data_IF_864526382562
#
_entry.id   IF_864526382562
#
_cell.length_a   1.000
_cell.length_b   1.000
_cell.length_c   1.000
_cell.angle_alpha   90.00
_cell.angle_beta   90.00
_cell.angle_gamma   90.00
#
_symmetry.space_group_name_H-M   'P 1'
#
loop_
_entity.id
_entity.type
_entity.pdbx_description
1 polymer ?
#
# COMPACT_ATOMS: atom_id res chain seq x y z
N UNK A 1 -140.12 153.55 30.99
CA UNK A 1 -140.47 155.02 30.41
C UNK A 1 -139.42 156.18 30.80
N UNK A 2 -139.29 156.85 30.10
CA UNK A 2 -138.48 158.10 30.09
C UNK A 2 -136.94 157.78 30.51
N UNK A 3 -136.12 158.95 30.09
CA UNK A 3 -136.16 160.44 29.13
C UNK A 3 -134.59 160.84 29.30
N UNK A 4 -134.16 161.07 28.18
CA UNK A 4 -133.06 162.11 27.74
C UNK A 4 -132.75 162.73 29.10
N UNK A 5 -131.51 162.60 29.82
CA UNK A 5 -130.59 164.04 29.81
C UNK A 5 -129.28 163.86 29.66
N UNK A 6 -128.13 164.22 29.12
CA UNK A 6 -126.86 164.37 30.42
C UNK A 6 -125.86 164.25 29.63
N UNK A 7 -125.38 164.52 28.32
CA UNK A 7 -123.92 164.77 28.05
C UNK A 7 -123.55 165.68 28.75
N UNK A 8 -122.86 166.29 30.05
CA UNK A 8 -122.30 166.30 31.01
C UNK A 8 -121.05 166.22 31.53
N UNK A 9 -119.94 166.40 31.26
CA UNK A 9 -118.76 166.48 32.36
C UNK A 9 -118.95 165.80 33.63
N UNK A 10 -117.93 164.77 33.82
CA UNK A 10 -117.54 164.39 35.56
C UNK A 10 -117.54 165.40 36.00
N UNK A 11 -116.96 166.75 35.95
CA UNK A 11 -116.65 167.75 36.26
C UNK A 11 -118.03 168.87 36.55
N UNK A 12 -118.68 168.66 35.85
CA UNK A 12 -120.20 169.81 35.59
C UNK A 12 -121.22 169.12 36.38
N UNK A 13 -121.21 167.77 36.16
CA UNK A 13 -122.48 167.08 37.59
C UNK A 13 -121.78 167.48 38.88
N UNK A 14 -120.76 167.43 38.96
CA UNK A 14 -120.19 168.26 40.54
C UNK A 14 -119.99 169.04 40.69
N UNK A 15 -120.47 170.31 39.67
CA UNK A 15 -121.27 171.09 40.19
C UNK A 15 -122.54 171.79 40.21
N UNK A 16 -123.49 171.05 39.72
CA UNK A 16 -124.65 170.90 39.69
C UNK A 16 -125.70 170.77 40.68
N UNK A 17 -125.28 170.18 41.70
CA UNK A 17 -126.01 169.46 42.86
C UNK A 17 -125.03 169.81 43.77
N UNK A 18 -125.33 170.93 44.54
CA UNK A 18 -125.26 170.89 46.01
C UNK A 18 -126.67 170.14 46.87
N UNK A 19 -126.48 169.37 47.51
CA UNK A 19 -127.44 169.33 48.29
C UNK A 19 -127.31 167.58 48.61
N UNK A 20 -127.17 167.12 50.17
CA UNK A 20 -126.87 165.61 50.63
C UNK A 20 -126.83 164.73 49.93
N UNK A 21 -126.16 163.95 49.52
CA UNK A 21 -125.37 162.33 49.06
C UNK A 21 -124.10 162.90 49.91
N UNK A 22 -123.77 161.58 50.21
CA UNK A 22 -122.62 160.58 51.19
C UNK A 22 -121.77 160.56 50.11
N UNK A 23 -120.72 161.56 49.49
CA UNK A 23 -119.78 161.28 48.17
C UNK A 23 -119.04 159.42 48.15
N UNK A 24 -118.81 158.78 49.51
CA UNK A 24 -118.19 157.33 49.94
C UNK A 24 -119.34 156.04 49.68
N UNK A 25 -120.74 156.31 49.16
CA UNK A 25 -121.57 155.22 48.86
C UNK A 25 -121.96 154.63 47.40
N UNK A 26 -121.51 156.44 46.79
CA UNK A 26 -121.43 156.54 45.29
C UNK A 26 -119.93 155.76 44.93
N UNK A 27 -119.00 155.71 45.09
CA UNK A 27 -117.43 155.39 44.76
C UNK A 27 -117.84 154.02 44.97
N UNK A 28 -118.36 153.20 46.05
CA UNK A 28 -118.47 151.82 46.26
C UNK A 28 -119.32 151.47 45.16
N UNK A 29 -120.33 151.91 44.68
CA UNK A 29 -121.25 151.32 43.85
C UNK A 29 -120.95 151.41 42.67
N UNK A 30 -120.82 151.81 42.03
CA UNK A 30 -120.01 152.84 40.47
C UNK A 30 -118.96 151.71 40.31
N UNK A 31 -117.74 152.38 41.43
CA UNK A 31 -116.60 151.57 41.06
C UNK A 31 -116.15 149.89 41.57
N UNK A 32 -117.14 149.21 41.43
CA UNK A 32 -116.79 147.74 41.59
C UNK A 32 -115.84 147.63 43.21
N UNK A 33 -116.19 147.93 44.75
CA UNK A 33 -114.91 147.61 45.62
C UNK A 33 -114.83 146.13 45.54
N UNK A 34 -113.40 145.73 45.39
CA UNK A 34 -112.74 144.71 45.46
C UNK A 34 -112.87 144.13 46.55
N UNK A 35 -113.29 142.75 47.06
CA UNK A 35 -113.44 142.35 48.36
C UNK A 35 -111.70 141.56 48.65
N UNK A 36 -111.37 141.32 49.83
CA UNK A 36 -110.25 141.27 50.49
C UNK A 36 -110.03 139.17 49.42
N UNK A 37 -111.10 138.35 49.73
CA UNK A 37 -110.98 137.41 49.13
C UNK A 37 -110.76 137.57 47.76
N UNK A 38 -111.12 138.75 46.20
CA UNK A 38 -110.57 139.10 45.01
C UNK A 38 -109.00 139.29 45.27
N UNK A 39 -108.63 139.90 45.99
CA UNK A 39 -107.05 140.35 46.47
C UNK A 39 -106.42 138.99 46.58
N UNK A 40 -106.90 138.78 47.30
CA UNK A 40 -105.85 137.51 48.33
C UNK A 40 -106.35 135.86 46.30
N UNK A 41 -107.15 135.74 46.14
CA UNK A 41 -107.04 134.88 44.92
C UNK A 41 -105.90 135.76 43.46
N UNK A 42 -106.36 137.29 43.50
CA UNK A 42 -105.51 137.80 42.36
C UNK A 42 -103.93 137.86 42.78
N UNK A 43 -103.00 137.69 44.39
CA UNK A 43 -101.98 137.60 45.20
C UNK A 43 -101.80 136.09 44.69
N UNK A 44 -102.41 135.26 44.74
CA UNK A 44 -102.80 134.26 44.54
C UNK A 44 -102.12 133.41 43.34
N UNK A 45 -102.91 134.08 41.78
CA UNK A 45 -102.74 133.95 40.69
C UNK A 45 -101.23 134.30 40.47
N UNK A 46 -100.91 135.55 41.40
CA UNK A 46 -99.69 136.20 40.65
C UNK A 46 -98.64 135.52 41.35
N UNK A 47 -98.56 134.96 42.64
CA UNK A 47 -97.68 133.88 43.61
C UNK A 47 -97.53 132.83 42.32
N UNK A 48 -98.74 132.47 41.72
CA UNK A 48 -98.82 131.18 40.70
C UNK A 48 -97.74 131.28 39.52
N UNK A 49 -98.19 132.51 38.88
CA UNK A 49 -97.59 132.83 37.51
C UNK A 49 -96.17 133.12 37.80
N UNK A 50 -95.61 133.83 39.22
CA UNK A 50 -94.27 134.15 39.64
C UNK A 50 -93.36 132.65 39.67
N UNK A 51 -94.49 131.45 40.13
CA UNK A 51 -93.87 130.02 40.38
C UNK A 51 -93.80 129.83 39.33
N UNK A 52 -94.80 129.26 38.33
CA UNK A 52 -94.48 128.45 36.74
C UNK A 52 -93.34 129.65 36.48
N UNK A 53 -93.50 130.69 36.52
CA UNK A 53 -92.25 131.47 35.55
C UNK A 53 -91.09 131.24 35.72
N UNK A 54 -90.79 131.15 37.50
CA UNK A 54 -89.37 131.18 37.64
C UNK A 54 -89.04 129.10 37.37
N UNK A 55 -90.37 128.23 37.21
CA UNK A 55 -89.69 127.15 36.89
C UNK A 55 -89.69 126.54 35.62
N UNK A 56 -90.43 127.10 34.92
CA UNK A 56 -89.98 127.60 33.29
C UNK A 56 -88.58 127.78 33.23
N UNK A 57 -88.13 128.87 33.84
CA UNK A 57 -86.49 129.31 33.66
C UNK A 57 -86.15 128.75 34.06
N UNK A 58 -86.09 127.67 35.32
CA UNK A 58 -84.87 126.82 35.11
C UNK A 58 -85.33 125.51 34.65
N UNK A 59 -86.14 125.21 34.13
CA UNK A 59 -86.84 124.30 32.94
C UNK A 59 -85.29 124.76 31.69
N UNK A 60 -85.85 125.96 31.35
CA UNK A 60 -85.29 126.30 30.09
C UNK A 60 -83.37 126.16 30.42
N UNK A 61 -83.38 126.89 31.63
CA UNK A 61 -81.54 126.58 31.83
C UNK A 61 -81.11 125.68 31.90
N UNK A 62 -81.29 124.93 32.77
CA UNK A 62 -81.14 122.98 32.83
C UNK A 62 -81.40 122.78 30.89
N UNK A 63 -82.44 122.85 30.15
CA UNK A 63 -82.31 122.18 28.67
C UNK A 63 -80.99 122.79 27.98
N UNK A 64 -81.03 124.10 28.27
CA UNK A 64 -79.91 124.38 27.64
C UNK A 64 -78.28 124.54 27.99
N UNK A 65 -78.21 124.00 29.49
CA UNK A 65 -77.32 123.04 29.99
C UNK A 65 -77.08 121.83 29.09
N UNK A 66 -78.32 120.87 29.50
CA UNK A 66 -78.00 119.48 28.78
C UNK A 66 -77.54 119.57 27.27
N UNK A 67 -78.27 120.81 26.55
CA UNK A 67 -77.68 120.95 25.17
C UNK A 67 -76.39 121.03 24.98
N UNK A 68 -75.88 122.23 25.67
CA UNK A 68 -74.78 122.63 25.75
C UNK A 68 -73.83 120.86 25.60
N UNK A 69 -73.84 120.74 27.16
CA UNK A 69 -72.98 119.09 27.25
C UNK A 69 -73.28 118.18 26.31
N UNK A 70 -74.75 117.97 25.70
CA UNK A 70 -74.86 117.14 24.49
C UNK A 70 -73.87 117.73 23.15
N UNK A 71 -73.94 118.56 22.84
CA UNK A 71 -72.75 119.59 21.51
C UNK A 71 -71.40 119.70 22.25
N UNK A 72 -71.25 119.41 23.46
CA UNK A 72 -69.75 119.49 23.71
C UNK A 72 -69.38 117.86 23.73
N UNK A 73 -70.01 117.15 23.88
CA UNK A 73 -69.81 115.64 23.64
C UNK A 73 -69.86 115.24 22.42
N UNK A 74 -70.68 115.87 21.54
CA UNK A 74 -70.96 115.43 20.19
C UNK A 74 -69.67 116.06 19.94
N UNK A 75 -68.84 117.52 20.22
CA UNK A 75 -67.27 117.94 19.31
C UNK A 75 -66.57 117.06 19.29
N UNK A 76 -66.59 116.85 20.97
CA UNK A 76 -65.13 115.62 21.13
C UNK A 76 -65.00 114.48 20.82
N UNK A 77 -66.23 113.83 20.27
CA UNK A 77 -66.11 112.71 19.24
C UNK A 77 -66.11 113.03 17.84
N UNK A 78 -66.26 114.31 16.94
CA UNK A 78 -66.17 114.57 15.85
C UNK A 78 -64.14 114.66 16.24
N UNK A 79 -63.71 115.37 16.85
CA UNK A 79 -62.26 115.52 17.24
C UNK A 79 -61.72 114.35 16.79
N UNK A 80 -62.52 112.88 17.56
CA UNK A 80 -61.90 112.11 17.78
C UNK A 80 -61.75 111.11 16.54
N UNK A 81 -62.57 111.41 15.20
CA UNK A 81 -63.05 110.94 14.70
C UNK A 81 -61.98 111.65 12.94
N UNK A 82 -62.22 112.80 13.34
CA UNK A 82 -60.36 113.38 12.80
C UNK A 82 -59.64 113.31 12.52
N UNK A 83 -59.15 113.06 13.86
CA UNK A 83 -57.54 112.96 14.45
C UNK A 83 -57.78 111.22 13.68
N UNK A 84 -58.45 110.21 13.69
CA UNK A 84 -58.51 108.78 13.20
C UNK A 84 -58.73 108.85 11.86
N UNK A 85 -59.17 109.73 10.76
CA UNK A 85 -59.30 109.59 9.56
C UNK A 85 -57.80 109.91 9.23
N UNK A 86 -56.94 111.43 10.07
CA UNK A 86 -56.05 111.83 9.56
C UNK A 86 -54.73 110.95 9.68
N UNK A 87 -55.05 110.09 10.60
CA UNK A 87 -53.66 108.87 11.01
C UNK A 87 -53.99 108.13 9.88
N UNK A 88 -55.45 107.41 9.35
CA UNK A 88 -55.78 106.17 8.43
C UNK A 88 -55.12 107.01 7.24
N UNK A 89 -55.25 108.29 6.56
CA UNK A 89 -54.87 108.99 5.90
C UNK A 89 -53.03 109.18 5.90
N UNK A 90 -52.62 109.28 6.75
CA UNK A 90 -50.84 109.59 7.17
C UNK A 90 -50.68 108.13 6.34
N UNK A 91 -51.41 106.95 7.15
CA UNK A 91 -50.81 105.61 6.66
C UNK A 91 -50.81 105.21 5.53
N UNK A 92 -52.23 105.35 4.88
CA UNK A 92 -52.41 105.36 3.30
C UNK A 92 -51.55 105.95 2.24
N UNK A 93 -50.91 107.25 2.65
CA UNK A 93 -49.73 107.95 1.97
C UNK A 93 -48.81 106.92 2.34
N UNK A 94 -48.27 106.39 3.40
CA UNK A 94 -47.04 106.06 3.74
C UNK A 94 -46.92 104.70 2.74
N UNK A 95 -47.88 103.95 2.81
CA UNK A 95 -48.28 102.64 2.25
C UNK A 95 -48.40 102.56 0.57
N UNK A 96 -48.45 103.85 0.30
CA UNK A 96 -48.62 104.05 -1.10
C UNK A 96 -46.89 104.59 -1.81
N UNK A 97 -46.62 105.44 -1.20
CA UNK A 97 -45.24 105.79 -1.10
C UNK A 97 -43.75 104.61 -1.58
N UNK A 98 -44.16 103.60 -0.20
CA UNK A 98 -43.62 102.41 -0.54
C UNK A 98 -43.82 101.18 -1.57
N UNK A 99 -45.24 101.29 -2.24
CA UNK A 99 -45.32 100.47 -3.08
C UNK A 99 -44.87 101.13 -4.66
N UNK A 100 -44.95 102.45 -4.63
CA UNK A 100 -44.10 103.47 -5.44
C UNK A 100 -42.71 103.17 -5.98
N UNK A 101 -42.12 102.75 -4.83
CA UNK A 101 -40.74 102.63 -4.37
C UNK A 101 -40.48 100.93 -4.92
N UNK A 102 -41.42 100.24 -4.62
CA UNK A 102 -41.19 98.41 -5.16
C UNK A 102 -41.61 98.40 -5.82
N UNK A 103 -42.39 99.40 -7.12
CA UNK A 103 -42.67 99.18 -8.76
C UNK A 103 -41.75 100.02 -9.59
N UNK A 104 -40.80 100.45 -8.80
CA UNK A 104 -39.73 101.62 -9.17
C UNK A 104 -37.96 100.97 -9.17
N UNK A 105 -37.91 99.82 -8.36
CA UNK A 105 -36.95 99.10 -8.14
C UNK A 105 -36.37 98.00 -8.82
N UNK A 106 -37.18 97.37 -9.87
CA UNK A 106 -36.87 96.71 -10.45
C UNK A 106 -36.36 96.83 -12.21
N UNK A 107 -35.33 97.04 -11.84
CA UNK A 107 -34.15 98.15 -13.10
C UNK A 107 -34.38 96.76 -14.16
N UNK A 108 -34.69 97.23 -15.75
CA UNK A 108 -34.14 96.28 -16.69
C UNK A 108 -32.38 95.42 -16.65
N UNK A 109 -32.10 96.15 -15.64
CA UNK A 109 -30.40 95.37 -15.72
C UNK A 109 -30.80 93.86 -14.52
N UNK A 110 -31.57 94.24 -13.72
CA UNK A 110 -31.97 93.31 -12.76
C UNK A 110 -32.85 91.87 -13.39
N UNK A 111 -33.30 92.09 -14.85
CA UNK A 111 -34.61 91.37 -15.22
C UNK A 111 -32.96 90.51 -15.87
N UNK A 112 -31.93 91.66 -16.76
CA UNK A 112 -30.93 90.94 -17.51
C UNK A 112 -29.83 90.06 -16.41
N UNK A 113 -29.90 90.48 -15.24
CA UNK A 113 -28.60 89.19 -14.38
C UNK A 113 -29.26 88.06 -13.72
N UNK A 114 -30.75 88.03 -13.70
CA UNK A 114 -31.64 87.18 -13.62
C UNK A 114 -31.71 86.19 -14.77
N UNK A 115 -32.08 86.97 -16.09
CA UNK A 115 -32.09 85.86 -17.33
C UNK A 115 -30.45 85.53 -17.24
N UNK A 116 -29.51 85.82 -17.07
CA UNK A 116 -28.25 85.39 -17.18
C UNK A 116 -27.66 84.04 -16.02
N UNK A 117 -28.61 84.32 -14.51
CA UNK A 117 -28.25 83.58 -13.91
C UNK A 117 -29.44 82.41 -13.91
N UNK A 118 -30.70 81.83 -14.57
CA UNK A 118 -31.42 81.33 -15.22
C UNK A 118 -30.65 80.48 -16.50
N UNK A 119 -29.99 81.10 -17.45
CA UNK A 119 -28.73 80.42 -18.07
C UNK A 119 -28.09 79.83 -17.05
N UNK A 120 -27.37 80.38 -16.73
CA UNK A 120 -26.01 79.42 -15.85
C UNK A 120 -26.44 77.75 -15.31
N UNK A 121 -27.83 78.23 -14.82
CA UNK A 121 -28.67 77.32 -13.73
C UNK A 121 -28.98 76.01 -15.03
N UNK A 122 -29.35 76.71 -16.00
CA UNK A 122 -29.89 75.40 -17.23
C UNK A 122 -28.49 74.56 -17.59
N UNK A 123 -27.33 75.78 -17.76
CA UNK A 123 -26.55 74.47 -18.28
C UNK A 123 -25.56 74.40 -17.14
N UNK A 124 -25.65 74.44 -15.80
CA UNK A 124 -25.06 73.71 -14.79
C UNK A 124 -26.31 72.57 -14.62
N UNK A 125 -27.80 72.70 -14.85
CA UNK A 125 -28.63 71.16 -14.62
C UNK A 125 -27.93 70.30 -15.70
N UNK A 126 -28.02 70.99 -17.11
CA UNK A 126 -27.45 69.95 -18.52
C UNK A 126 -26.55 69.39 -18.15
N UNK A 127 -25.58 70.10 -17.39
CA UNK A 127 -24.33 69.34 -17.01
C UNK A 127 -24.33 67.85 -15.91
N UNK A 128 -24.73 68.42 -14.48
CA UNK A 128 -25.56 67.76 -13.80
C UNK A 128 -26.26 66.46 -14.25
N UNK A 129 -26.78 66.61 -15.46
CA UNK A 129 -27.67 65.45 -15.73
C UNK A 129 -26.92 65.05 -16.69
N UNK A 130 -26.01 64.70 -17.86
CA UNK A 130 -24.87 64.05 -17.94
C UNK A 130 -24.01 63.48 -17.09
N UNK A 131 -24.15 63.95 -15.91
CA UNK A 131 -22.81 63.30 -15.21
C UNK A 131 -23.53 61.95 -14.70
N UNK A 132 -25.12 62.45 -14.18
CA UNK A 132 -26.03 61.31 -13.76
C UNK A 132 -25.86 60.33 -14.53
N UNK A 133 -26.07 60.42 -15.97
CA UNK A 133 -26.04 59.35 -16.80
C UNK A 133 -25.17 58.51 -16.99
N UNK A 134 -23.61 58.96 -17.06
CA UNK A 134 -22.71 58.86 -16.74
C UNK A 134 -22.33 57.67 -15.62
N UNK A 135 -22.54 58.03 -14.91
CA UNK A 135 -22.42 57.63 -13.50
C UNK A 135 -23.83 56.50 -13.76
N UNK A 136 -25.01 56.34 -13.82
CA UNK A 136 -25.97 55.50 -13.90
C UNK A 136 -25.08 54.20 -14.71
N UNK A 137 -24.73 54.54 -15.88
CA UNK A 137 -23.86 53.52 -16.57
C UNK A 137 -22.66 52.98 -16.14
N UNK A 138 -21.78 53.51 -15.49
CA UNK A 138 -20.90 53.00 -14.63
C UNK A 138 -20.96 52.26 -13.60
N UNK A 139 -22.06 51.96 -13.26
CA UNK A 139 -22.55 51.18 -12.20
C UNK A 139 -23.52 50.20 -12.53
N UNK A 140 -23.84 50.42 -14.03
CA UNK A 140 -24.87 49.21 -14.61
C UNK A 140 -23.94 48.35 -15.03
N UNK A 141 -22.07 48.74 -15.43
CA UNK A 141 -21.47 48.21 -15.88
C UNK A 141 -20.79 47.67 -14.69
N UNK A 142 -20.37 47.97 -13.18
CA UNK A 142 -19.72 47.60 -12.45
C UNK A 142 -20.60 46.58 -11.98
N UNK A 143 -22.26 46.63 -11.92
CA UNK A 143 -23.35 45.67 -11.05
C UNK A 143 -22.89 44.51 -12.30
N UNK A 144 -22.70 44.32 -13.45
CA UNK A 144 -22.22 43.34 -14.40
C UNK A 144 -21.33 42.43 -13.76
N UNK A 145 -19.79 43.31 -13.40
CA UNK A 145 -18.62 42.70 -13.32
C UNK A 145 -18.88 42.41 -12.03
N UNK A 146 -20.00 42.54 -11.38
CA UNK A 146 -19.73 41.98 -9.49
C UNK A 146 -20.33 40.82 -9.91
N UNK A 147 -21.79 40.56 -10.66
CA UNK A 147 -22.26 39.43 -11.02
C UNK A 147 -21.45 38.22 -11.66
N UNK A 148 -20.70 38.66 -12.64
CA UNK A 148 -19.69 37.99 -13.61
C UNK A 148 -18.30 36.85 -11.83
N UNK A 149 -17.90 37.90 -10.99
CA UNK A 149 -17.44 37.71 -10.39
C UNK A 149 -17.79 36.82 -8.94
N UNK A 150 -18.99 37.04 -8.83
CA UNK A 150 -19.82 36.20 -7.64
C UNK A 150 -20.16 34.86 -8.24
N UNK A 151 -20.38 34.65 -9.34
CA UNK A 151 -20.62 33.37 -10.30
C UNK A 151 -19.03 32.33 -10.81
N UNK A 152 -18.34 33.12 -10.59
CA UNK A 152 -16.85 32.66 -11.07
C UNK A 152 -16.39 32.11 -10.06
N UNK A 153 -16.78 33.02 -8.35
CA UNK A 153 -16.29 32.43 -6.96
C UNK A 153 -16.98 31.38 -6.99
N UNK A 154 -18.45 31.35 -6.82
CA UNK A 154 -19.16 29.99 -7.16
C UNK A 154 -18.69 28.69 -7.49
N UNK A 155 -18.59 28.68 -8.99
CA UNK A 155 -17.59 27.58 -9.56
C UNK A 155 -16.77 27.33 -8.52
N UNK A 156 -15.44 28.20 -8.68
CA UNK A 156 -14.25 27.53 -7.77
C UNK A 156 -14.73 27.48 -6.23
N UNK A 157 -15.40 27.44 -5.28
CA UNK A 157 -15.80 26.95 -4.63
C UNK A 157 -16.90 25.44 -4.64
N UNK A 158 -16.98 25.56 -5.53
CA UNK A 158 -17.28 23.96 -6.33
C UNK A 158 -16.02 22.98 -6.70
N UNK A 159 -15.53 23.80 -7.31
CA UNK A 159 -14.18 22.94 -7.65
C UNK A 159 -13.13 22.38 -6.45
N UNK A 160 -12.90 23.22 -5.40
CA UNK A 160 -12.69 22.85 -4.51
C UNK A 160 -13.36 21.79 -3.73
N UNK A 161 -14.94 21.84 -3.82
CA UNK A 161 -15.33 20.68 -3.09
C UNK A 161 -14.96 19.35 -3.51
N UNK A 162 -14.93 19.43 -4.85
CA UNK A 162 -14.62 18.04 -5.80
C UNK A 162 -13.56 17.72 -5.45
N UNK A 163 -12.52 18.56 -5.39
CA UNK A 163 -11.05 18.26 -5.07
C UNK A 163 -11.25 17.91 -3.86
N UNK A 164 -11.55 18.09 -2.77
CA UNK A 164 -11.50 17.64 -1.90
C UNK A 164 -11.78 16.41 -1.28
N UNK A 165 -13.19 16.14 -2.22
CA UNK A 165 -13.73 14.75 -2.17
C UNK A 165 -12.60 13.36 -2.73
N UNK A 166 -11.99 13.88 -3.92
CA UNK A 166 -11.24 13.25 -4.92
C UNK A 166 -9.98 13.07 -4.04
N UNK A 167 -9.36 13.99 -3.18
CA UNK A 167 -8.48 13.83 -2.04
C UNK A 167 -8.60 12.68 -1.12
N UNK A 168 -10.08 12.92 -0.31
CA UNK A 168 -10.58 11.70 0.25
C UNK A 168 -10.34 10.28 -0.01
N UNK A 169 -10.95 10.15 -1.30
CA UNK A 169 -10.80 8.58 -1.88
C UNK A 169 -9.63 8.20 -2.09
N UNK A 170 -8.66 8.91 -2.70
CA UNK A 170 -7.51 8.74 -3.21
C UNK A 170 -6.79 8.61 -2.15
N UNK A 171 -6.64 9.39 -1.26
CA UNK A 171 -6.28 8.66 0.89
C UNK A 171 -6.86 7.29 0.94
N UNK A 172 -8.12 7.14 0.79
CA UNK A 172 -8.57 5.94 1.20
C UNK A 172 -7.82 5.06 0.31
N UNK A 173 -7.71 5.00 -0.90
CA UNK A 173 -7.27 3.81 -1.71
C UNK A 173 -5.78 3.56 -1.19
N UNK A 174 -5.33 4.84 -1.22
CA UNK A 174 -3.41 4.71 -0.62
C UNK A 174 -3.10 4.04 0.26
N UNK A 175 -4.18 4.11 1.29
CA UNK A 175 -4.78 3.43 2.59
C UNK A 175 -4.30 1.97 2.08
N UNK A 176 -5.20 1.40 1.78
CA UNK A 176 -5.89 -0.20 1.56
C UNK A 176 -4.75 -0.71 0.13
N UNK A 177 -3.78 0.13 -0.68
CA UNK A 177 -2.80 -0.36 -1.09
C UNK A 177 -1.47 -0.70 0.43
N UNK A 178 -1.58 0.16 0.70
CA UNK A 178 -0.03 -0.18 1.60
C UNK A 178 -0.49 -1.32 2.86
N UNK A 179 -2.32 -1.36 2.89
CA UNK A 179 -2.89 -2.35 4.16
C UNK A 179 -1.99 -3.91 2.94
N UNK A 180 -2.62 -4.19 1.67
CA UNK A 180 -2.21 -5.15 0.60
C UNK A 180 -0.78 -4.86 0.79
N UNK A 181 0.17 -4.23 0.94
CA UNK A 181 1.45 -4.49 0.42
C UNK A 181 1.92 -4.76 1.76
N UNK A 182 1.85 -4.48 3.07
CA UNK A 182 2.29 -5.45 4.62
C UNK A 182 1.93 -6.36 4.40
N UNK A 183 0.91 -7.27 4.33
CA UNK A 183 -0.06 -8.64 3.99
C UNK A 183 0.64 -9.12 3.35
N UNK A 184 1.26 -9.00 1.92
CA UNK A 184 2.03 -9.68 0.70
C UNK A 184 3.36 -9.39 1.46
N UNK A 185 4.42 -8.69 1.77
CA UNK A 185 5.39 -8.60 2.25
C UNK A 185 5.55 -9.50 3.63
N UNK A 186 4.74 -9.45 4.54
CA UNK A 186 4.61 -10.84 5.24
C UNK A 186 4.55 -12.29 5.19
N UNK A 187 3.93 -12.51 3.72
CA UNK A 187 3.90 -13.47 3.34
C UNK A 187 4.92 -13.64 2.55
N UNK A 188 5.82 -13.07 1.62
CA UNK A 188 6.91 -13.29 0.84
C UNK A 188 7.87 -13.93 2.29
N UNK A 189 8.23 -12.97 3.40
CA UNK A 189 8.95 -13.26 4.28
C UNK A 189 8.74 -15.08 4.87
N UNK A 190 7.34 -15.18 5.22
CA UNK A 190 6.47 -16.35 5.66
C UNK A 190 7.35 -17.74 4.39
N UNK A 191 7.38 -17.58 3.15
CA UNK A 191 7.79 -18.36 1.89
C UNK A 191 9.24 -18.41 2.07
N UNK A 192 9.85 -17.29 2.38
CA UNK A 192 11.27 -16.94 2.00
C UNK A 192 12.20 -18.12 3.66
N UNK A 193 11.18 -18.19 4.62
CA UNK A 193 12.03 -18.90 5.90
C UNK A 193 11.18 -20.60 5.12
N UNK A 194 10.06 -20.98 4.67
CA UNK A 194 9.71 -22.07 4.22
C UNK A 194 10.34 -22.38 3.57
N UNK A 195 11.23 -21.70 2.25
CA UNK A 195 12.16 -22.30 1.58
C UNK A 195 13.03 -22.65 2.02
N UNK A 196 14.55 -21.61 3.32
CA UNK A 196 15.51 -21.93 3.66
C UNK A 196 15.54 -23.22 4.79
N UNK A 197 14.00 -23.43 4.89
CA UNK A 197 14.05 -24.85 5.97
C UNK A 197 13.95 -25.81 4.88
N UNK A 198 13.36 -25.85 4.04
CA UNK A 198 13.14 -26.65 2.94
C UNK A 198 14.56 -27.26 2.25
N UNK A 199 15.12 -26.08 2.12
CA UNK A 199 16.72 -26.59 1.52
C UNK A 199 17.56 -27.05 2.44
N UNK A 200 17.57 -26.80 4.17
CA UNK A 200 18.38 -27.07 4.79
C UNK A 200 17.61 -28.65 4.97
N UNK A 201 16.66 -29.12 5.20
CA UNK A 201 16.33 -30.61 5.34
C UNK A 201 16.43 -31.03 3.64
N UNK A 202 16.60 -31.09 3.09
CA UNK A 202 17.05 -31.33 1.40
C UNK A 202 18.57 -31.11 1.81
N UNK A 203 19.26 -30.70 1.67
CA UNK A 203 20.56 -30.76 1.83
C UNK A 203 21.33 -31.58 2.79
N UNK A 204 20.82 -31.83 4.07
CA UNK A 204 20.94 -32.55 5.10
C UNK A 204 20.45 -34.31 4.32
N UNK A 205 19.30 -34.18 4.17
CA UNK A 205 18.97 -35.10 3.69
C UNK A 205 19.89 -36.33 1.98
N UNK A 206 20.45 -35.28 1.39
CA UNK A 206 21.24 -35.54 0.80
C UNK A 206 22.20 -35.97 1.34
N UNK A 207 22.92 -34.71 2.00
CA UNK A 207 23.75 -35.15 2.63
C UNK A 207 24.16 -36.84 3.80
N UNK A 208 23.27 -37.19 4.11
CA UNK A 208 22.61 -38.63 5.32
C UNK A 208 23.16 -39.26 4.23
N UNK A 209 21.93 -39.54 3.31
CA UNK A 209 22.13 -40.26 1.79
C UNK A 209 23.54 -40.42 1.07
N UNK A 210 24.58 -39.65 1.03
CA UNK A 210 25.68 -39.71 0.08
C UNK A 210 26.39 -40.22 1.20
N UNK A 211 26.60 -39.83 2.65
CA UNK A 211 27.50 -40.33 4.22
C UNK A 211 26.68 -41.78 4.04
N UNK A 212 25.92 -42.46 3.80
CA UNK A 212 25.87 -43.50 3.99
C UNK A 212 26.57 -44.08 2.94
N UNK A 213 26.47 -43.69 1.81
CA UNK A 213 26.81 -44.38 0.21
C UNK A 213 28.34 -44.80 0.17
N UNK A 214 28.87 -43.44 0.94
CA UNK A 214 30.57 -43.36 0.90
C UNK A 214 30.65 -44.46 2.39
N UNK A 215 30.13 -44.96 3.46
CA UNK A 215 30.27 -45.37 4.14
C UNK A 215 30.05 -47.16 3.79
N UNK A 216 28.91 -47.35 3.14
CA UNK A 216 28.92 -48.72 2.34
C UNK A 216 30.03 -49.05 1.31
N UNK A 217 30.56 -48.50 0.36
CA UNK A 217 31.72 -48.76 -0.60
C UNK A 217 32.80 -48.57 0.09
N UNK A 218 32.86 -47.79 1.34
CA UNK A 218 34.27 -47.98 1.85
C UNK A 218 34.21 -49.32 2.97
N UNK A 219 33.48 -50.09 3.37
CA UNK A 219 32.93 -51.40 4.26
C UNK A 219 33.05 -52.37 3.07
N UNK A 220 32.89 -52.46 2.08
CA UNK A 220 32.67 -52.79 0.47
C UNK A 220 34.66 -53.44 0.39
N UNK A 221 34.70 -51.83 0.09
CA UNK A 221 36.17 -51.97 -0.42
C UNK A 221 37.47 -52.75 0.78
N UNK A 222 37.00 -52.10 2.10
CA UNK A 222 37.85 -53.10 2.87
C UNK A 222 37.54 -54.29 3.04
N UNK A 223 36.51 -55.46 2.90
CA UNK A 223 36.21 -56.45 2.60
C UNK A 223 36.79 -57.06 1.68
N UNK A 224 36.66 -56.35 0.21
CA UNK A 224 37.82 -56.79 -1.15
C UNK A 224 38.97 -56.61 -0.77
N UNK A 225 39.49 -55.83 -0.21
CA UNK A 225 40.92 -56.06 0.74
C UNK A 225 41.50 -56.88 1.19
N UNK A 226 40.45 -57.50 2.26
CA UNK A 226 40.88 -58.33 2.76
C UNK A 226 40.73 -60.03 1.99
N UNK A 227 39.44 -60.18 1.37
CA UNK A 227 39.46 -61.36 0.55
C UNK A 227 41.15 -61.38 -0.51
N UNK A 228 41.29 -60.02 -1.30
CA UNK A 228 42.64 -59.91 -1.94
C UNK A 228 43.54 -60.55 -1.08
N UNK A 229 43.91 -60.23 0.13
CA UNK A 229 45.01 -60.25 0.70
C UNK A 229 45.41 -62.08 1.12
N UNK A 230 43.68 -62.62 1.18
CA UNK A 230 43.61 -63.69 1.64
C UNK A 230 43.89 -64.94 0.33
N UNK A 231 43.55 -64.10 -0.70
CA UNK A 231 43.70 -65.05 -2.13
C UNK A 231 45.16 -65.01 -2.34
N UNK A 232 46.02 -63.67 -2.42
CA UNK A 232 47.32 -63.39 -2.43
C UNK A 232 47.75 -64.79 -1.48
N UNK A 233 47.85 -64.61 -0.56
CA UNK A 233 48.66 -65.63 0.49
C UNK A 233 48.14 -67.20 -0.20
N UNK A 234 46.77 -67.74 -0.60
CA UNK A 234 46.71 -69.08 -1.21
C UNK A 234 47.45 -68.94 -1.99
N UNK A 235 47.26 -68.09 -3.04
CA UNK A 235 48.26 -67.93 -4.40
C UNK A 235 50.41 -68.44 -3.82
N UNK A 236 50.56 -67.72 -3.17
CA UNK A 236 51.98 -67.89 -3.03
C UNK A 236 52.10 -68.99 -1.97
N UNK A 237 51.37 -69.84 -1.12
CA UNK A 237 51.57 -70.82 -0.68
C UNK A 237 51.10 -72.13 -1.46
N UNK A 238 50.32 -71.81 -2.70
CA UNK A 238 50.49 -72.67 -3.99
C UNK A 238 51.12 -72.59 -4.78
N UNK A 239 52.16 -71.83 -4.78
CA UNK A 239 53.45 -71.36 -5.73
C UNK A 239 54.62 -72.22 -4.91
N UNK A 240 54.52 -71.95 -3.62
CA UNK A 240 55.32 -72.94 -2.95
C UNK A 240 55.35 -74.66 -3.45
N UNK A 241 54.15 -74.88 -3.35
CA UNK A 241 54.03 -76.32 -3.00
C UNK A 241 53.95 -76.43 -4.03
N UNK A 242 54.14 -76.11 -5.34
CA UNK A 242 54.59 -76.42 -6.91
C UNK A 242 55.94 -76.52 -7.18
N UNK A 243 56.40 -75.40 -6.82
CA UNK A 243 58.04 -75.24 -7.03
C UNK A 243 58.83 -76.61 -5.66
N UNK A 244 57.88 -77.03 -4.73
CA UNK A 244 58.41 -78.24 -4.18
C UNK A 244 58.06 -79.54 -4.82
N UNK A 245 56.48 -79.39 -5.12
CA UNK A 245 56.73 -80.80 -6.11
C UNK A 245 57.34 -81.01 -7.53
N UNK A 246 58.15 -79.55 -7.99
CA UNK A 246 58.50 -79.51 -9.26
C UNK A 246 60.23 -80.48 -8.76
N UNK A 247 60.34 -79.84 -7.84
CA UNK A 247 61.94 -80.21 -6.90
C UNK A 247 62.00 -81.53 -7.00
N UNK A 248 60.71 -82.08 -5.89
CA UNK A 248 60.70 -84.03 -5.93
C UNK A 248 60.35 -84.42 -7.43
N UNK A 249 59.88 -83.61 -8.70
CA UNK A 249 59.78 -84.70 -9.46
C UNK A 249 61.01 -84.73 -10.41
N UNK A 250 61.91 -83.79 -10.31
CA UNK A 250 62.72 -83.42 -10.79
C UNK A 250 64.21 -84.47 -10.09
N UNK A 251 64.51 -84.63 -9.09
CA UNK A 251 65.21 -85.27 -8.10
C UNK A 251 64.43 -86.91 -8.30
N UNK A 252 63.30 -87.66 -8.27
CA UNK A 252 62.88 -88.79 -8.52
C UNK A 252 62.76 -89.20 -10.12
N UNK A 253 63.13 -88.14 -11.32
CA UNK A 253 63.63 -88.46 -12.42
C UNK A 253 64.95 -88.47 -12.58
N UNK A 254 66.01 -88.13 -11.87
CA UNK A 254 67.28 -88.08 -11.45
C UNK A 254 67.51 -89.54 -10.61
N UNK A 255 66.98 -90.25 -10.16
CA UNK A 255 66.84 -91.39 -9.46
C UNK A 255 66.58 -92.63 -10.32
N UNK A 256 65.55 -92.42 -10.91
CA UNK A 256 65.18 -93.23 -12.11
C UNK A 256 66.09 -93.26 -12.93
N UNK A 257 66.85 -92.54 -13.21
CA UNK A 257 68.12 -92.08 -14.45
C UNK A 257 68.89 -93.31 -13.70
N UNK A 258 69.72 -92.68 -12.75
CA UNK A 258 70.38 -93.86 -11.93
C UNK A 258 70.56 -94.88 -11.83
N UNK A 259 69.29 -95.33 -11.19
CA UNK A 259 68.51 -96.93 -11.14
C UNK A 259 68.88 -97.54 -12.82
N UNK A 260 68.06 -96.58 -14.07
CA UNK A 260 68.10 -97.07 -15.10
C UNK A 260 69.75 -97.80 -15.82
N UNK A 261 70.79 -96.42 -15.35
CA UNK A 261 72.07 -96.93 -15.76
C UNK A 261 72.93 -98.15 -14.85
N UNK A 262 72.13 -98.18 -13.68
CA UNK A 262 72.19 -99.49 -12.97
C UNK A 262 71.58 -100.81 -13.40
N UNK A 263 70.61 -100.99 -14.31
CA UNK A 263 70.10 -102.14 -14.08
C UNK A 263 70.90 -102.58 -15.66
N UNK A 264 70.80 -101.50 -16.79
CA UNK A 264 72.07 -101.69 -17.90
C UNK A 264 73.24 -101.74 -17.50
N UNK A 265 74.18 -101.60 -16.49
CA UNK A 265 75.11 -102.27 -16.51
C UNK A 265 75.05 -103.58 -15.65
N UNK A 266 73.80 -104.18 -14.89
CA UNK A 266 73.78 -105.04 -14.60
C UNK A 266 73.18 -106.17 -16.06
N UNK A 267 72.70 -105.54 -16.67
CA UNK A 267 72.35 -106.36 -17.85
C UNK A 267 73.45 -107.15 -18.66
N UNK A 268 74.46 -105.86 -18.66
CA UNK A 268 75.64 -106.07 -19.71
C UNK A 268 76.70 -106.75 -18.78
N UNK A 269 76.62 -106.85 -17.60
CA UNK A 269 77.20 -108.07 -16.50
C UNK A 269 76.80 -109.40 -17.09
N UNK A 270 75.26 -109.75 -16.90
CA UNK A 270 74.96 -110.68 -17.09
C UNK A 270 75.04 -111.28 -18.52
N UNK A 271 75.14 -110.19 -19.40
CA UNK A 271 75.24 -111.05 -20.87
C UNK A 271 76.81 -111.21 -20.59
N UNK A 272 77.42 -111.10 -20.14
CA UNK A 272 79.11 -111.35 -20.10
C UNK A 272 79.17 -112.67 -19.47
N UNK A 273 78.64 -112.83 -18.17
CA UNK A 273 78.28 -114.08 -17.62
C UNK A 273 77.78 -115.12 -18.71
N UNK A 274 76.83 -114.73 -18.99
CA UNK A 274 76.02 -115.90 -20.17
C UNK A 274 76.69 -116.40 -21.03
N UNK A 275 77.89 -115.19 -21.60
CA UNK A 275 78.94 -115.59 -22.76
C UNK A 275 79.85 -116.45 -21.72
N UNK A 276 80.38 -116.36 -20.77
CA UNK A 276 81.51 -117.26 -20.47
C UNK A 276 80.70 -118.66 -19.70
N UNK A 277 79.12 -118.68 -19.48
CA UNK A 277 79.16 -120.26 -18.95
C UNK A 277 78.65 -120.66 -20.60
N UNK A 278 78.49 -120.04 -21.41
CA UNK A 278 78.14 -120.51 -22.85
C UNK A 278 79.65 -121.29 -23.14
N UNK A 279 80.54 -120.60 -23.02
CA UNK A 279 81.76 -121.03 -23.46
C UNK A 279 82.37 -122.22 -22.53
N UNK A 280 82.11 -121.86 -21.43
CA UNK A 280 82.52 -123.24 -20.22
C UNK A 280 81.84 -124.61 -20.78
N UNK A 281 80.39 -124.20 -21.54
CA UNK A 281 79.91 -125.12 -21.62
C UNK A 281 80.22 -125.90 -22.71
N UNK A 282 80.84 -125.78 -24.09
CA UNK A 282 81.52 -125.77 -24.99
C UNK A 282 82.66 -126.11 -24.98
N UNK A 283 83.41 -125.69 -23.61
CA UNK A 283 84.78 -126.10 -23.55
C UNK A 283 84.50 -127.97 -22.74
N UNK A 284 83.57 -128.10 -22.24
CA UNK A 284 83.02 -129.37 -21.47
C UNK A 284 82.90 -130.14 -22.22
N UNK A 285 81.82 -129.71 -23.38
CA UNK A 285 82.01 -130.90 -24.19
C UNK A 285 82.70 -131.59 -24.85
N UNK A 286 83.43 -130.76 -25.44
CA UNK A 286 84.76 -130.90 -26.23
C UNK A 286 85.62 -131.81 -25.49
N UNK A 287 85.83 -131.39 -23.93
CA UNK A 287 86.61 -132.29 -23.28
C UNK A 287 86.18 -133.67 -22.74
N UNK A 288 84.53 -133.51 -22.68
CA UNK A 288 83.72 -134.94 -22.54
C UNK A 288 84.13 -135.54 -23.37
N UNK A 289 84.11 -134.98 -25.55
CA UNK A 289 84.26 -135.78 -26.61
C UNK A 289 85.77 -136.57 -26.61
N UNK A 290 86.93 -135.52 -26.21
CA UNK A 290 88.00 -136.28 -25.98
C UNK A 290 88.09 -137.51 -25.49
N UNK A 291 87.62 -136.98 -23.82
CA UNK A 291 87.44 -138.30 -22.72
C UNK A 291 87.26 -139.14 -23.69
N UNK A 292 85.84 -139.19 -24.13
CA UNK A 292 85.64 -140.35 -25.04
C UNK A 292 86.09 -140.83 -26.34
N UNK A 293 87.19 -139.92 -26.86
CA UNK A 293 88.15 -140.27 -27.81
C UNK A 293 88.62 -141.34 -27.15
N UNK A 294 89.21 -141.18 -26.10
CA UNK A 294 90.37 -141.57 -25.16
C UNK A 294 89.85 -143.03 -24.80
N UNK A 295 88.96 -142.86 -24.31
CA UNK A 295 87.81 -144.45 -23.82
C UNK A 295 88.42 -145.23 -24.69
N UNK A 296 87.88 -144.97 -26.19
CA UNK A 296 87.76 -145.22 -27.24
C UNK A 296 89.22 -145.65 -27.73
N UNK A 297 89.62 -144.83 -27.85
CA UNK A 297 91.18 -145.19 -28.10
C UNK A 297 92.00 -146.49 -27.06
N UNK A 298 92.11 -146.35 -25.80
CA UNK A 298 92.25 -147.28 -24.97
C UNK A 298 91.63 -148.72 -25.15
N UNK A 299 90.11 -148.32 -25.40
CA UNK A 299 89.59 -150.02 -25.66
C UNK A 299 90.20 -150.11 -26.84
N UNK A 300 90.06 -150.15 -27.60
CA UNK A 300 90.72 -150.33 -29.46
C UNK A 300 92.37 -151.10 -28.84
N UNK A 301 93.13 -150.43 -27.89
CA UNK A 301 94.73 -150.78 -27.66
C UNK A 301 94.20 -152.26 -26.52
N UNK A 302 93.45 -151.94 -25.78
CA UNK A 302 93.13 -152.89 -24.89
C UNK A 302 92.69 -154.40 -25.72
N UNK A 303 92.14 -153.66 -26.53
CA UNK A 303 90.99 -155.38 -27.16
C UNK A 303 92.47 -156.05 -28.68
N UNK A 304 93.22 -155.32 -29.11
CA UNK A 304 94.25 -155.43 -29.55
C UNK A 304 95.64 -156.47 -28.92
N UNK A 305 95.74 -155.95 -27.16
CA UNK A 305 96.38 -156.61 -26.71
C UNK A 305 95.77 -157.91 -26.48
N UNK A 306 94.70 -157.84 -25.71
CA UNK A 306 94.34 -159.23 -25.74
C UNK A 306 93.68 -159.97 -27.15
N UNK A 307 93.91 -159.77 -28.31
CA UNK A 307 93.92 -160.23 -29.45
C UNK A 307 95.18 -161.74 -29.59
N UNK A 308 96.65 -160.18 -29.37
CA UNK A 308 97.40 -160.87 -29.26
C UNK A 308 97.84 -161.67 -27.85
N UNK A 309 97.29 -161.48 -26.81
CA UNK A 309 97.46 -162.43 -25.99
C UNK A 309 97.12 -163.95 -25.85
N UNK A 310 95.45 -163.87 -26.66
CA UNK A 310 95.28 -164.55 -27.32
C UNK A 310 96.26 -165.49 -28.21
N UNK A 311 96.80 -164.95 -29.50
CA UNK A 311 97.46 -165.45 -30.71
C UNK A 311 99.03 -165.84 -29.65
N UNK A 312 99.23 -165.43 -28.61
CA UNK A 312 100.41 -166.16 -27.74
C UNK A 312 100.40 -167.25 -26.86
N UNK A 313 99.02 -167.56 -26.63
CA UNK A 313 98.42 -168.53 -25.63
C UNK A 313 98.65 -169.47 -26.69
N UNK A 314 97.77 -169.82 -27.83
CA UNK A 314 97.74 -170.43 -28.93
C UNK A 314 99.11 -170.89 -29.10
N UNK A 315 99.71 -170.24 -29.63
CA UNK A 315 101.67 -170.26 -29.91
C UNK A 315 102.41 -171.16 -28.85
N UNK A 316 101.87 -170.51 -27.53
CA UNK A 316 102.47 -171.57 -26.52
C UNK A 316 102.02 -172.82 -26.11
N UNK A 317 100.26 -173.04 -26.26
CA UNK A 317 99.81 -174.51 -26.79
C UNK A 317 100.80 -175.56 -27.55
N UNK A 318 100.68 -174.81 -28.88
CA UNK A 318 101.09 -175.58 -30.27
C UNK A 318 102.86 -175.92 -29.68
N UNK A 319 103.48 -175.14 -28.77
CA UNK A 319 105.05 -175.46 -28.43
C UNK A 319 105.44 -176.58 -27.31
N UNK A 320 104.06 -176.57 -26.02
CA UNK A 320 104.03 -177.99 -25.44
C UNK A 320 103.28 -178.71 -26.20
N UNK A 321 102.48 -178.79 -27.25
CA UNK A 321 102.51 -180.13 -27.60
C UNK A 321 103.55 -180.98 -28.65
N UNK A 322 104.41 -179.87 -29.40
CA UNK A 322 105.88 -180.58 -29.70
C UNK A 322 106.70 -181.00 -28.63
N UNK A 323 107.02 -180.66 -27.39
CA UNK A 323 107.72 -181.11 -26.54
C UNK A 323 107.77 -182.34 -25.98
N UNK A 324 106.00 -182.94 -25.54
CA UNK A 324 105.42 -183.92 -25.27
C UNK A 324 106.05 -185.23 -26.58
N UNK A 325 106.06 -185.02 -28.01
CA UNK A 325 106.19 -185.78 -28.90
C UNK A 325 107.59 -186.23 -28.91
N UNK A 326 108.47 -185.30 -28.61
CA UNK A 326 110.22 -186.02 -28.70
C UNK A 326 110.73 -186.72 -27.63
N UNK A 327 110.17 -186.56 -26.72
CA UNK A 327 110.71 -187.60 -25.23
C UNK A 327 109.89 -189.31 -25.47
N UNK A 328 109.17 -189.32 -26.37
CA UNK A 328 108.38 -190.69 -26.79
C UNK A 328 109.57 -192.02 -27.77
N UNK A 329 110.60 -191.30 -28.28
CA UNK A 329 111.19 -192.06 -28.88
C UNK A 329 112.93 -192.41 -28.54
N UNK A 330 113.03 -192.12 -26.91
CA UNK A 330 114.61 -192.38 -26.93
C UNK A 330 115.11 -194.15 -26.00
N UNK A 331 113.77 -194.50 -25.85
CA UNK A 331 113.77 -195.61 -24.73
C UNK A 331 113.33 -197.01 -24.96
N UNK A 332 113.63 -197.57 -26.71
CA UNK A 332 113.53 -199.22 -26.73
C UNK A 332 114.58 -199.43 -28.10
N UNK A 333 116.10 -199.46 -27.33
CA UNK A 333 116.68 -200.62 -28.04
C UNK A 333 118.07 -200.46 -27.64
N UNK A 334 117.91 -200.73 -26.32
CA UNK A 334 119.13 -201.39 -25.83
C UNK A 334 119.03 -202.52 -24.49
N UNK A 335 119.41 -204.01 -24.66
CA UNK A 335 119.66 -205.17 -23.79
C UNK A 335 119.26 -206.77 -24.61
N UNK A 336 120.43 -207.03 -25.84
CA UNK A 336 121.01 -208.24 -25.43
C UNK A 336 122.23 -208.40 -26.33
N UNK A 337 123.26 -208.70 -25.51
CA UNK A 337 124.35 -209.78 -25.93
C UNK A 337 124.20 -211.06 -25.62
N UNK A 338 125.13 -212.38 -26.38
CA UNK A 338 125.30 -213.65 -25.76
C UNK A 338 124.42 -214.84 -26.55
N UNK A 339 125.06 -215.89 -27.13
CA UNK A 339 125.14 -217.38 -27.15
C UNK A 339 124.10 -217.85 -28.00
N UNK A 340 124.61 -218.48 -29.36
CA UNK A 340 125.02 -219.68 -30.08
C UNK A 340 125.77 -219.33 -31.66
N UNK A 341 126.66 -220.04 -31.79
CA UNK A 341 126.93 -221.68 -31.59
C UNK A 341 126.17 -223.04 -31.63
N UNK A 342 125.62 -223.15 -33.06
CA UNK A 342 125.77 -224.17 -33.42
C UNK A 342 124.76 -223.87 -35.07
N UNK A 343 125.22 -225.24 -36.04
CA UNK A 343 125.77 -225.23 -37.16
C UNK A 343 123.90 -225.94 -37.96
N UNK A 344 123.77 -225.24 -38.97
CA UNK A 344 123.31 -225.78 -40.34
C UNK A 344 121.99 -226.95 -40.58
N UNK A 345 120.96 -226.49 -40.90
CA UNK A 345 120.15 -226.63 -42.07
C UNK A 345 119.08 -225.36 -42.10
#
# INVERSE_FOLDING_TARGET
MADRLNGLSMVETLRLKTEEIDMNQYLKTRMGGYTKQSVLEYLSIIRKQQQTMADTFYENLQTIYNEKEELNNVNESLKHQINKIELEYKNLCESMSCVQQEDSEMTMQDVLVMKNKCIALEEENKKHNFDKISLENEIRRLKVSMNDLTELNEDYCQEIKASKEMLIAEKQESQKIRDKLVELTINIEDKTEELKYLKTVQSDGQTAELTAHVKNLTNQLMMQTEVMSALNSQAAIKEQSLADLTAETKLQKQIIESLNKTVEKLETQNEKILNANNLMEKELQENTKKIVQFINEKSDITMEKIIVEQKLSEANSNLAMLEIKLKALSKSNDIKKTEEHEMEV
#
